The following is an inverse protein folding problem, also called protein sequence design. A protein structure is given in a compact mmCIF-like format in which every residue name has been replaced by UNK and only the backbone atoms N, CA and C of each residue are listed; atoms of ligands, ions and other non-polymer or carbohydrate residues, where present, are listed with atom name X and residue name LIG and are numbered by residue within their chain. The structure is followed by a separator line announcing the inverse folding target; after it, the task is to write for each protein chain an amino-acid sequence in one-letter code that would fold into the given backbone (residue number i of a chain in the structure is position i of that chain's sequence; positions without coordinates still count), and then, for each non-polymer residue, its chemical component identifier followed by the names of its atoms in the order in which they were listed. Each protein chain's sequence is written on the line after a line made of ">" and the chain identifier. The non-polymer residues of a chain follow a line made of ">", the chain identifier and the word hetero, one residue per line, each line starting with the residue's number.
data_IF_553558296362
#
_entry.id   IF_553558296362
#
_cell.length_a   1.000
_cell.length_b   1.000
_cell.length_c   1.000
_cell.angle_alpha   90.00
_cell.angle_beta   90.00
_cell.angle_gamma   90.00
#
_symmetry.space_group_name_H-M   'P 1'
#
loop_
_entity.id
_entity.type
_entity.pdbx_description
1 polymer ?
#
# COMPACT_ATOMS: atom_id res chain seq x y z
N UNK A 1 -7.12 8.52 -36.74
CA UNK A 1 -7.99 8.78 -35.39
C UNK A 1 -8.04 7.39 -34.69
N UNK A 2 -7.12 7.45 -33.42
CA UNK A 2 -6.91 5.97 -32.36
C UNK A 2 -8.06 6.59 -31.65
N UNK A 3 -8.38 5.09 -31.34
CA UNK A 3 -9.75 5.30 -30.12
C UNK A 3 -9.26 5.76 -28.65
N UNK A 4 -10.56 6.59 -28.38
CA UNK A 4 -9.95 7.31 -27.03
C UNK A 4 -9.88 6.22 -25.84
N UNK A 5 -10.05 4.87 -26.08
CA UNK A 5 -9.78 4.00 -25.10
C UNK A 5 -8.55 3.71 -23.75
N UNK A 6 -7.31 4.52 -24.63
CA UNK A 6 -6.34 3.79 -23.77
C UNK A 6 -5.50 4.88 -22.72
N UNK A 7 -6.22 6.39 -22.16
CA UNK A 7 -5.97 6.75 -21.32
C UNK A 7 -6.22 6.29 -20.01
N UNK A 8 -5.63 5.21 -19.85
CA UNK A 8 -5.49 4.59 -18.26
C UNK A 8 -4.75 5.91 -17.60
N UNK A 9 -5.58 6.67 -17.02
CA UNK A 9 -5.19 6.95 -15.40
C UNK A 9 -4.42 6.58 -14.51
N UNK A 10 -3.28 6.34 -14.72
CA UNK A 10 -1.95 5.61 -13.94
C UNK A 10 -1.37 6.64 -13.73
N UNK A 11 -1.02 6.71 -12.11
CA UNK A 11 -0.06 7.71 -11.72
C UNK A 11 1.28 7.28 -12.42
N UNK A 12 1.74 5.90 -13.38
CA UNK A 12 2.95 6.00 -13.97
C UNK A 12 3.58 7.01 -14.85
N UNK A 13 4.61 6.89 -14.61
CA UNK A 13 5.58 8.05 -15.83
C UNK A 13 6.54 7.46 -16.07
N UNK A 14 6.88 8.03 -17.24
CA UNK A 14 8.45 8.02 -17.52
C UNK A 14 9.52 8.13 -16.51
N UNK A 15 9.55 9.31 -15.97
CA UNK A 15 10.49 9.61 -14.91
C UNK A 15 10.30 9.27 -13.68
N UNK A 16 9.45 8.44 -13.80
CA UNK A 16 9.84 7.85 -12.45
C UNK A 16 10.89 6.66 -12.07
N UNK A 17 11.99 6.54 -11.50
CA UNK A 17 13.00 5.59 -10.77
C UNK A 17 12.38 4.68 -10.16
N UNK A 18 13.11 3.54 -10.46
CA UNK A 18 12.79 2.26 -9.15
C UNK A 18 13.14 2.80 -7.71
N UNK A 19 14.30 3.72 -7.62
CA UNK A 19 14.47 4.24 -6.33
C UNK A 19 12.92 4.99 -5.48
N UNK A 20 12.40 5.94 -6.21
CA UNK A 20 11.43 6.55 -6.10
C UNK A 20 10.15 5.69 -5.65
N UNK A 21 9.82 4.50 -6.67
CA UNK A 21 8.68 3.71 -6.31
C UNK A 21 8.97 2.80 -5.31
N UNK A 22 10.54 2.50 -4.60
CA UNK A 22 10.74 1.85 -3.37
C UNK A 22 10.53 2.61 -1.92
N UNK A 23 10.41 4.34 -2.36
CA UNK A 23 10.63 4.92 -1.17
C UNK A 23 9.38 5.29 -0.74
N UNK A 24 8.21 4.88 -1.89
CA UNK A 24 6.71 5.13 -2.18
C UNK A 24 6.16 4.24 -1.25
N UNK A 25 6.90 2.72 -2.03
CA UNK A 25 6.79 1.62 -0.76
C UNK A 25 6.98 1.81 0.55
N UNK A 26 7.84 1.95 1.27
CA UNK A 26 8.38 2.45 2.34
C UNK A 26 7.49 3.11 3.13
N UNK A 27 7.47 4.43 2.22
CA UNK A 27 6.03 5.18 3.12
C UNK A 27 4.73 4.58 3.48
N UNK A 28 4.47 3.77 2.06
CA UNK A 28 2.96 3.27 2.79
C UNK A 28 3.52 2.15 3.26
N UNK A 29 4.24 1.49 3.76
CA UNK A 29 4.15 0.50 4.80
C UNK A 29 4.65 1.20 6.02
N UNK A 30 4.81 2.43 6.56
CA UNK A 30 4.84 3.01 7.39
C UNK A 30 3.92 3.51 7.64
N UNK A 31 3.11 4.22 6.99
CA UNK A 31 1.79 4.80 6.99
C UNK A 31 0.91 4.40 5.95
N UNK A 32 0.28 3.36 6.70
CA UNK A 32 -0.75 2.69 5.19
C UNK A 32 -2.23 4.04 5.12
N UNK A 33 -2.30 4.16 3.99
CA UNK A 33 -3.33 4.68 3.54
C UNK A 33 -5.38 4.21 4.12
N UNK A 34 -5.52 4.19 5.09
CA UNK A 34 -6.91 4.21 5.69
C UNK A 34 -8.37 4.47 4.92
N UNK A 35 -8.54 5.63 3.86
CA UNK A 35 -8.98 6.10 3.22
C UNK A 35 -9.18 5.04 1.96
N UNK A 36 -8.56 4.12 1.03
CA UNK A 36 -8.21 3.70 0.73
C UNK A 36 -7.37 2.44 0.60
N UNK A 37 -8.31 1.51 1.85
CA UNK A 37 -7.87 0.49 2.17
C UNK A 37 -8.00 -0.91 0.77
N UNK A 38 -6.45 -1.18 0.45
CA UNK A 38 -6.72 -2.62 -0.57
C UNK A 38 -7.33 -3.70 -0.11
N UNK A 39 -7.57 -3.74 1.43
CA UNK A 39 -8.73 -4.85 2.14
C UNK A 39 -9.46 -4.17 2.94
N UNK A 40 -10.29 -4.27 3.05
CA UNK A 40 -11.79 -3.45 3.58
C UNK A 40 -11.32 -4.08 5.25
N UNK A 41 -11.56 -5.29 5.57
CA UNK A 41 -11.58 -5.90 6.84
C UNK A 41 -10.37 -5.50 7.57
N UNK A 42 -9.11 -5.23 7.09
CA UNK A 42 -7.78 -4.55 7.23
C UNK A 42 -7.82 -3.22 7.91
N UNK A 43 -8.42 -2.64 6.67
CA UNK A 43 -8.82 -0.97 6.65
C UNK A 43 -9.32 -0.76 7.92
N UNK A 44 -10.74 -1.32 8.18
CA UNK A 44 -11.79 -1.40 9.56
C UNK A 44 -10.51 -1.63 10.57
N UNK A 45 -9.96 -2.39 10.88
CA UNK A 45 -9.40 -2.83 12.07
C UNK A 45 -7.90 -1.72 12.38
N UNK A 46 -7.40 -1.02 11.63
CA UNK A 46 -6.57 0.02 11.42
C UNK A 46 -7.33 0.71 11.73
N UNK A 47 -8.23 1.48 11.29
CA UNK A 47 -9.02 2.63 11.75
C UNK A 47 -9.99 2.21 13.10
N UNK A 48 -10.45 1.60 13.58
CA UNK A 48 -11.19 1.41 14.63
C UNK A 48 -10.31 0.38 15.79
N UNK A 49 -9.25 -0.41 15.76
CA UNK A 49 -8.91 -1.11 16.66
C UNK A 49 -7.17 -1.41 16.36
N UNK A 50 -6.07 -0.11 16.38
CA UNK A 50 -4.56 -0.15 16.07
C UNK A 50 -4.09 -1.23 17.01
N UNK A 51 -4.61 -1.46 18.17
CA UNK A 51 -3.77 -2.18 18.91
C UNK A 51 -3.61 -2.90 18.66
N UNK A 52 -4.35 -4.31 17.79
CA UNK A 52 -4.71 -5.11 17.51
C UNK A 52 -4.15 -5.27 15.90
N UNK A 53 -4.34 -4.31 15.16
CA UNK A 53 -3.80 -4.18 13.78
C UNK A 53 -2.17 -4.82 13.90
N UNK A 54 -1.67 -3.50 14.76
CA UNK A 54 -0.11 -3.72 15.66
C UNK A 54 0.37 -4.82 16.05
N UNK A 55 -0.62 -5.19 16.50
CA UNK A 55 0.08 -7.20 17.33
C UNK A 55 0.23 -7.85 16.14
N UNK A 56 -1.22 -7.90 15.34
CA UNK A 56 -1.08 -8.50 13.76
C UNK A 56 -0.13 -8.64 12.93
N UNK A 57 0.25 -7.25 12.18
CA UNK A 57 1.07 -7.30 11.68
C UNK A 57 2.56 -7.32 12.43
N UNK A 58 2.87 -6.67 13.32
CA UNK A 58 4.22 -7.76 14.01
C UNK A 58 4.12 -9.28 13.91
N UNK A 59 3.13 -10.01 14.53
CA UNK A 59 3.02 -11.41 14.44
C UNK A 59 3.17 -12.20 12.98
N UNK A 60 2.68 -11.16 11.47
CA UNK A 60 2.73 -11.42 10.56
C UNK A 60 4.46 -11.14 10.18
N UNK A 61 4.90 -10.23 10.61
CA UNK A 61 6.31 -9.75 10.01
C UNK A 61 7.12 -11.09 10.40
N UNK A 62 7.19 -11.16 12.01
CA UNK A 62 8.03 -12.49 12.33
C UNK A 62 8.18 -13.36 11.73
N UNK A 63 6.15 -14.04 11.55
CA UNK A 63 5.98 -15.28 10.86
C UNK A 63 6.57 -15.26 9.01
N UNK A 64 6.74 -14.03 8.33
CA UNK A 64 6.83 -14.30 6.38
C UNK A 64 7.85 -13.19 6.59
N UNK A 65 8.26 -12.23 7.16
CA UNK A 65 9.08 -11.67 6.67
C UNK A 65 10.58 -11.40 7.58
N UNK A 66 10.80 -12.26 8.41
CA UNK A 66 12.22 -12.39 9.06
C UNK A 66 12.54 -13.86 8.20
N UNK A 67 14.07 -13.53 8.34
CA UNK A 67 15.01 -14.91 8.03
C UNK A 67 15.00 -15.52 9.42
#
# INVERSE_FOLDING_TARGET
>A
MAPSAWTSSGKWTAVMTAEKVLLSICSLLTNPNAEDPQERAVGDMYRNDPIRYEAKAKEWTEKYAKD
#
